data_IF_128446504774
#
_entry.id   IF_128446504774
#
_cell.length_a   1.000
_cell.length_b   1.000
_cell.length_c   1.000
_cell.angle_alpha   90.00
_cell.angle_beta   90.00
_cell.angle_gamma   90.00
#
_symmetry.space_group_name_H-M   'P 1'
#
loop_
_entity.id
_entity.type
_entity.pdbx_description
1 polymer ?
#
# COMPACT_ATOMS: atom_id res chain seq x y z
N UNK A 1 -0.65 0.46 -12.39
CA UNK A 1 -0.32 1.59 -11.67
C UNK A 1 1.18 1.55 -11.09
N UNK A 2 2.14 2.04 -10.69
CA UNK A 2 2.85 2.13 -9.65
C UNK A 2 2.93 3.08 -8.48
N UNK A 3 3.00 2.82 -7.02
CA UNK A 3 3.34 3.60 -6.61
C UNK A 3 4.35 3.80 -5.28
N UNK A 4 5.04 5.22 -5.14
CA UNK A 4 6.50 5.08 -4.44
C UNK A 4 5.37 5.19 -2.72
N UNK A 5 5.92 4.39 -1.87
CA UNK A 5 6.36 4.07 -0.89
C UNK A 5 6.37 5.14 0.21
N UNK A 6 5.47 5.15 0.89
CA UNK A 6 6.09 6.34 1.84
C UNK A 6 7.42 5.69 2.62
N UNK A 7 8.53 6.95 2.55
CA UNK A 7 9.39 7.10 2.68
C UNK A 7 10.28 7.12 1.25
N UNK A 8 9.89 6.70 0.19
CA UNK A 8 10.49 6.69 -1.34
C UNK A 8 9.76 7.93 -2.03
N UNK A 9 10.91 8.05 -2.92
CA UNK A 9 10.80 9.23 -4.09
C UNK A 9 9.97 10.10 -3.97
N UNK A 10 9.15 10.29 -4.37
CA UNK A 10 7.40 11.70 -4.22
C UNK A 10 7.06 11.57 -3.77
N UNK A 11 6.97 10.28 -2.63
CA UNK A 11 6.29 10.46 -1.63
C UNK A 11 6.48 10.70 -0.62
N UNK A 12 5.73 11.59 0.35
CA UNK A 12 6.17 11.93 1.68
C UNK A 12 6.78 11.00 2.64
N UNK A 13 7.63 11.89 3.25
CA UNK A 13 8.87 10.86 4.07
C UNK A 13 8.80 11.49 5.66
N UNK A 14 7.48 10.59 5.95
CA UNK A 14 7.31 10.71 7.76
C UNK A 14 8.24 10.70 8.82
N UNK A 15 8.41 11.60 9.89
CA UNK A 15 9.92 11.57 11.04
C UNK A 15 9.65 9.93 11.89
N UNK A 16 10.33 9.57 12.31
CA UNK A 16 10.43 8.65 13.42
C UNK A 16 9.90 7.55 12.49
N UNK A 17 10.02 6.23 13.50
CA UNK A 17 10.27 4.55 12.89
C UNK A 17 9.41 4.18 12.80
N UNK A 18 8.21 4.77 14.18
CA UNK A 18 6.79 4.41 13.92
C UNK A 18 5.91 4.87 12.59
N UNK A 19 6.59 6.04 12.14
CA UNK A 19 5.55 6.13 10.79
C UNK A 19 5.99 5.13 9.87
N UNK A 20 6.55 4.28 9.93
CA UNK A 20 6.74 3.02 9.22
C UNK A 20 6.20 1.84 9.37
N UNK A 21 5.46 1.66 10.47
CA UNK A 21 5.22 0.57 10.78
C UNK A 21 4.04 -0.35 9.67
N UNK A 22 3.69 -1.02 9.83
CA UNK A 22 3.37 -1.99 8.65
C UNK A 22 2.23 -1.65 8.66
N UNK A 23 1.39 -1.57 9.53
CA UNK A 23 -0.18 -0.94 9.07
C UNK A 23 -0.09 0.58 8.15
N UNK A 24 0.52 1.78 9.10
CA UNK A 24 0.45 2.54 8.03
C UNK A 24 0.91 2.36 6.73
N UNK A 25 1.51 1.60 6.38
CA UNK A 25 1.79 1.20 4.38
C UNK A 25 0.53 0.66 4.14
N UNK A 26 -0.10 -0.26 4.93
CA UNK A 26 -1.29 -1.29 3.93
C UNK A 26 -2.07 0.20 3.94
N UNK A 27 -2.59 1.18 5.04
CA UNK A 27 -3.20 2.37 5.16
C UNK A 27 -3.25 3.32 3.91
N UNK A 28 -1.94 3.20 3.36
CA UNK A 28 -1.91 4.55 1.94
C UNK A 28 -2.64 3.89 0.75
N UNK A 29 -2.37 2.39 0.80
CA UNK A 29 -2.59 1.80 -0.37
C UNK A 29 -3.84 1.85 -0.85
N UNK A 30 -4.97 1.79 -0.31
CA UNK A 30 -6.22 1.65 -0.54
C UNK A 30 -6.46 2.97 -1.00
N UNK A 31 -5.96 4.71 -0.37
CA UNK A 31 -6.20 6.08 -1.03
C UNK A 31 -5.46 5.69 -2.37
N UNK A 32 -4.11 5.13 -2.28
CA UNK A 32 -3.63 5.36 -4.07
C UNK A 32 -4.24 4.78 -4.92
N UNK A 33 -5.59 3.76 -4.81
CA UNK A 33 -6.34 3.55 -6.26
C UNK A 33 -6.86 4.33 -6.61
N UNK A 34 -7.36 5.47 -5.83
CA UNK A 34 -8.06 6.73 -6.21
C UNK A 34 -9.44 6.51 -6.54
N UNK A 35 -10.17 6.94 -7.61
CA UNK A 35 -11.42 7.00 -7.45
C UNK A 35 -11.90 6.24 -9.14
N UNK A 36 -10.73 5.37 -9.35
CA UNK A 36 -10.58 4.68 -11.18
C UNK A 36 -11.43 3.73 -10.82
N UNK A 37 -11.39 2.81 -9.58
CA UNK A 37 -11.55 1.25 -9.31
C UNK A 37 -12.20 1.18 -8.08
N UNK A 38 -13.27 0.20 -7.80
CA UNK A 38 -13.24 -0.64 -7.01
C UNK A 38 -12.57 -1.41 -6.19
N UNK A 39 -11.86 -1.76 -7.02
CA UNK A 39 -11.17 -3.18 -6.52
C UNK A 39 -10.25 -2.78 -7.46
N UNK A 40 -8.61 -3.66 -7.53
CA UNK A 40 -7.32 -4.26 -7.85
C UNK A 40 -6.43 -5.39 -7.75
N UNK A 41 -5.93 -5.74 -9.07
CA UNK A 41 -4.86 -6.95 -8.57
C UNK A 41 -3.25 -6.18 -8.07
N UNK A 42 -3.31 -6.47 -6.46
CA UNK A 42 -1.94 -5.55 -6.58
C UNK A 42 -0.58 -6.72 -6.31
N UNK A 43 0.09 -6.34 -6.81
CA UNK A 43 1.40 -6.94 -7.16
C UNK A 43 2.82 -6.31 -6.56
N UNK A 44 3.15 -7.14 -5.72
CA UNK A 44 4.44 -6.14 -5.04
C UNK A 44 5.75 -7.51 -4.46
N UNK A 45 7.02 -6.97 -4.62
CA UNK A 45 8.10 -7.32 -4.56
C UNK A 45 8.78 -7.19 -3.14
N UNK A 46 9.49 -7.94 -2.32
CA UNK A 46 9.82 -7.68 -0.96
C UNK A 46 9.53 -6.76 -0.04
N UNK A 47 9.60 -5.72 0.18
CA UNK A 47 8.80 -5.18 1.35
C UNK A 47 7.15 -4.40 0.66
N UNK A 48 7.28 -4.28 -0.80
CA UNK A 48 6.27 -4.14 -1.40
C UNK A 48 5.17 -5.67 -1.24
N UNK A 49 6.12 -6.73 -1.68
CA UNK A 49 5.26 -7.79 -1.50
C UNK A 49 4.71 -8.21 -0.13
N UNK A 50 5.36 -7.99 0.95
CA UNK A 50 4.92 -8.14 1.91
C UNK A 50 3.46 -7.33 2.51
N UNK A 51 3.62 -6.06 2.23
CA UNK A 51 2.18 -5.11 1.99
C UNK A 51 1.56 -5.82 1.18
N UNK A 52 1.68 -6.23 0.14
CA UNK A 52 0.46 -6.61 -1.00
C UNK A 52 -0.68 -7.81 -0.18
N UNK A 53 0.54 -8.67 0.51
CA UNK A 53 0.18 -9.88 0.90
C UNK A 53 -1.02 -9.35 2.27
N UNK A 54 -0.66 -8.73 3.50
CA UNK A 54 -1.47 -8.08 4.44
C UNK A 54 -2.88 -7.02 3.78
N UNK A 55 -2.46 -6.42 2.99
CA UNK A 55 -3.50 -5.58 1.96
C UNK A 55 -4.62 -6.16 1.66
N UNK A 56 -4.74 -7.47 1.04
CA UNK A 56 -5.34 -8.48 0.39
C UNK A 56 -5.98 -9.11 1.77
N UNK A 57 -4.99 -9.78 2.54
CA UNK A 57 -5.80 -10.43 4.06
C UNK A 57 -6.75 -9.18 4.97
N UNK A 58 -6.59 -7.78 4.91
CA UNK A 58 -7.47 -6.99 5.65
C UNK A 58 -8.19 -5.94 5.02
N UNK A 59 -7.89 -6.19 3.43
CA UNK A 59 -8.76 -5.00 2.78
C UNK A 59 -8.96 -6.13 1.37
N UNK A 60 -10.06 -7.45 2.04
CA UNK A 60 -10.17 -8.00 0.82
C UNK A 60 -11.31 -7.18 -0.13
N UNK A 61 -11.98 -6.50 -0.47
CA UNK A 61 -13.07 -5.83 -0.78
C UNK A 61 -12.45 -4.89 -1.95
N UNK A 62 -11.39 -4.53 -1.77
CA UNK A 62 -10.53 -3.63 -2.80
C UNK A 62 -9.44 -4.54 -3.31
N UNK A 63 -9.44 -5.99 -3.24
CA UNK A 63 -8.54 -6.72 -3.97
C UNK A 63 -8.78 -7.74 -5.09
N UNK A 64 -8.37 -7.90 -6.25
CA UNK A 64 -8.96 -8.87 -7.14
C UNK A 64 -8.20 -10.20 -6.81
N UNK A 65 -8.56 -11.53 -7.15
CA UNK A 65 -7.91 -12.66 -7.75
C UNK A 65 -7.41 -12.89 -8.82
#
# INVERSE_FOLDING_TARGET
MAVDLRGYNLSDKPKGVDAYALPNHIADVGPSLGNWEDSAVIVGHDWGGMVAWYFAMTQPTLTDN
#
